data_IF_682734799793
#
_entry.id   IF_682734799793
#
_cell.length_a   1.000
_cell.length_b   1.000
_cell.length_c   1.000
_cell.angle_alpha   90.00
_cell.angle_beta   90.00
_cell.angle_gamma   90.00
#
_symmetry.space_group_name_H-M   'P 1'
#
loop_
_entity.id
_entity.type
_entity.pdbx_description
1 polymer ?
#
# COMPACT_ATOMS: atom_id res chain seq x y z
N UNK A 1 11.51 5.88 16.02
CA UNK A 1 13.24 5.50 15.87
C UNK A 1 13.36 5.76 17.24
N UNK A 2 14.37 4.53 17.64
CA UNK A 2 15.03 4.62 18.96
C UNK A 2 15.71 5.36 19.25
N UNK A 3 16.05 5.98 20.48
CA UNK A 3 17.02 7.27 21.18
C UNK A 3 18.30 7.48 20.43
N UNK A 4 18.96 6.00 20.55
CA UNK A 4 20.17 5.43 20.23
C UNK A 4 20.59 5.68 18.96
N UNK A 5 19.88 5.02 17.98
CA UNK A 5 19.97 5.69 16.60
C UNK A 5 20.36 6.85 16.27
N UNK A 6 18.82 7.85 17.17
CA UNK A 6 18.85 9.51 16.51
C UNK A 6 20.59 9.70 17.08
N UNK A 7 20.96 9.96 18.46
CA UNK A 7 22.04 9.74 19.09
C UNK A 7 23.73 9.56 18.01
N UNK A 8 24.05 8.00 17.49
CA UNK A 8 24.55 7.97 16.46
C UNK A 8 24.17 8.80 15.11
N UNK A 9 22.88 8.95 14.69
CA UNK A 9 22.82 9.28 13.05
C UNK A 9 22.52 10.53 13.15
N UNK A 10 22.44 11.62 14.05
CA UNK A 10 21.83 12.94 13.82
C UNK A 10 22.89 13.96 14.68
N UNK A 11 24.40 13.79 13.79
CA UNK A 11 25.20 14.69 13.58
C UNK A 11 25.44 16.35 13.43
N UNK A 12 26.11 16.74 13.95
CA UNK A 12 25.79 18.53 13.60
C UNK A 12 25.64 18.66 12.43
N UNK A 13 26.30 17.91 11.65
CA UNK A 13 26.10 18.14 9.63
C UNK A 13 24.68 18.13 9.68
N UNK A 14 24.13 16.93 10.11
CA UNK A 14 22.95 16.15 10.33
C UNK A 14 21.95 17.19 10.44
N UNK A 15 21.76 17.55 11.84
CA UNK A 15 20.74 18.62 11.96
C UNK A 15 20.84 19.81 11.62
N UNK A 16 22.49 20.11 11.49
CA UNK A 16 22.17 21.77 10.44
C UNK A 16 21.40 21.72 9.03
N UNK A 17 21.64 20.19 9.00
CA UNK A 17 20.56 20.01 7.45
C UNK A 17 19.14 19.72 7.37
N UNK A 18 18.90 18.83 8.53
CA UNK A 18 16.95 18.78 9.42
C UNK A 18 16.87 20.64 9.83
N UNK A 19 17.70 21.83 9.66
CA UNK A 19 17.14 23.04 10.38
C UNK A 19 16.84 23.52 8.99
N UNK A 20 17.82 23.48 7.97
CA UNK A 20 17.44 23.94 6.68
C UNK A 20 16.50 23.95 6.24
N UNK A 21 16.18 22.64 5.96
CA UNK A 21 15.33 21.80 5.41
C UNK A 21 13.93 21.87 6.25
N UNK A 22 14.18 22.43 6.97
CA UNK A 22 12.75 22.81 8.05
C UNK A 22 12.30 21.82 9.03
N UNK A 23 12.95 20.61 9.12
CA UNK A 23 12.74 19.17 9.15
C UNK A 23 13.03 18.97 10.99
N UNK A 24 14.10 20.11 11.81
CA UNK A 24 14.66 19.86 12.52
C UNK A 24 13.60 19.54 14.01
N UNK A 25 12.58 20.62 14.09
CA UNK A 25 11.70 19.90 15.23
C UNK A 25 10.67 18.88 15.21
N UNK A 26 10.60 18.81 14.32
CA UNK A 26 9.88 17.12 14.47
C UNK A 26 10.56 15.88 14.46
N UNK A 27 12.04 15.95 14.04
CA UNK A 27 12.68 15.55 14.96
C UNK A 27 13.73 15.22 16.01
N UNK A 28 13.80 16.38 16.84
CA UNK A 28 13.80 16.74 18.26
C UNK A 28 13.43 15.77 19.29
N UNK A 29 12.25 15.57 19.30
CA UNK A 29 11.70 14.67 20.05
C UNK A 29 12.08 12.91 19.74
N UNK A 30 12.72 12.62 19.20
CA UNK A 30 13.67 11.29 19.00
C UNK A 30 14.56 11.07 19.51
N UNK A 31 15.38 12.65 19.98
CA UNK A 31 16.65 12.61 20.86
C UNK A 31 16.42 12.96 22.17
N UNK A 32 15.36 13.19 22.75
CA UNK A 32 14.75 12.92 24.21
C UNK A 32 14.29 12.18 24.65
N UNK A 33 13.87 10.66 23.71
CA UNK A 33 13.45 9.78 24.41
C UNK A 33 14.22 8.99 25.53
N UNK A 34 13.70 8.19 26.03
CA UNK A 34 14.02 7.47 27.78
C UNK A 34 15.51 6.23 27.25
N UNK A 35 15.08 5.63 26.36
CA UNK A 35 15.68 4.10 26.67
C UNK A 35 17.32 4.05 25.88
N UNK A 36 18.43 4.34 26.83
CA UNK A 36 19.58 4.68 26.39
C UNK A 36 20.22 3.25 25.61
N UNK A 37 19.50 2.29 25.92
CA UNK A 37 19.51 0.85 25.83
C UNK A 37 19.00 0.19 25.03
N UNK A 38 19.36 -0.35 23.73
CA UNK A 38 18.58 -0.65 22.98
C UNK A 38 18.66 -2.50 23.07
N UNK A 39 16.96 -2.90 23.05
CA UNK A 39 16.89 -4.15 23.45
C UNK A 39 15.52 -4.17 22.16
N UNK A 40 16.32 -5.19 21.13
CA UNK A 40 15.06 -6.15 20.49
C UNK A 40 14.39 -6.71 20.75
N UNK A 41 12.77 -6.07 20.63
CA UNK A 41 11.84 -6.93 21.29
C UNK A 41 11.47 -8.16 20.13
N UNK A 42 10.45 -8.81 20.63
CA UNK A 42 10.26 -10.22 19.81
C UNK A 42 9.43 -9.57 18.69
N UNK A 43 9.23 -8.73 18.16
CA UNK A 43 9.21 -8.38 16.91
C UNK A 43 9.98 -7.86 16.16
N UNK A 44 11.40 -7.52 16.28
CA UNK A 44 12.37 -7.49 16.03
C UNK A 44 13.34 -8.75 15.81
N UNK A 45 13.11 -9.58 16.55
CA UNK A 45 13.84 -10.96 16.36
C UNK A 45 12.94 -11.76 15.37
N UNK A 46 12.16 -12.21 15.65
CA UNK A 46 11.08 -12.44 14.58
C UNK A 46 11.36 -12.28 13.13
N UNK A 47 11.62 -10.67 13.44
CA UNK A 47 11.92 -9.97 11.84
C UNK A 47 13.27 -10.39 10.79
N UNK A 48 14.50 -9.86 12.34
CA UNK A 48 15.36 -10.79 11.44
C UNK A 48 15.61 -12.08 11.96
N UNK A 49 15.16 -13.14 12.51
CA UNK A 49 15.14 -14.53 11.89
C UNK A 49 14.60 -14.98 10.34
N UNK A 50 13.47 -14.48 9.97
CA UNK A 50 12.94 -13.96 8.68
C UNK A 50 13.86 -14.10 7.96
N UNK A 51 15.07 -13.50 7.91
CA UNK A 51 15.25 -13.19 6.29
C UNK A 51 16.40 -14.13 6.18
N UNK A 52 16.32 -14.34 4.70
CA UNK A 52 16.89 -15.36 3.86
C UNK A 52 18.35 -14.20 3.35
N UNK A 53 18.75 -12.82 3.26
CA UNK A 53 19.73 -11.79 2.66
C UNK A 53 19.67 -10.82 3.97
N UNK A 54 20.81 -9.70 4.08
CA UNK A 54 21.02 -8.70 4.52
C UNK A 54 22.30 -7.70 3.19
N UNK A 55 22.06 -6.64 3.55
CA UNK A 55 23.75 -5.59 3.28
C UNK A 55 24.14 -5.86 4.50
N UNK A 56 25.57 -5.84 4.60
CA UNK A 56 26.33 -5.20 5.40
C UNK A 56 27.45 -4.17 5.38
N UNK A 57 27.42 -3.02 5.90
CA UNK A 57 28.32 -2.07 5.51
C UNK A 57 29.50 -2.29 6.93
N UNK A 58 30.71 -2.17 6.55
CA UNK A 58 31.95 -2.18 7.18
C UNK A 58 32.86 -0.75 6.48
N UNK A 59 34.04 -0.51 7.59
CA UNK A 59 34.10 0.71 7.08
C UNK A 59 36.14 0.42 7.34
N UNK A 60 36.63 0.35 5.76
CA UNK A 60 38.00 0.24 5.41
C UNK A 60 39.26 0.93 6.43
N UNK A 61 40.30 0.66 6.49
CA UNK A 61 41.39 1.40 7.17
C UNK A 61 41.72 2.62 6.81
N UNK A 62 41.45 2.53 5.32
CA UNK A 62 41.37 3.94 4.91
C UNK A 62 40.31 5.01 5.13
N UNK A 63 39.20 4.78 5.45
CA UNK A 63 37.66 5.44 5.92
C UNK A 63 36.82 5.30 4.89
N UNK A 64 36.89 4.54 3.70
CA UNK A 64 36.22 4.28 2.33
C UNK A 64 35.03 3.46 3.35
N UNK A 65 33.92 3.41 2.90
CA UNK A 65 32.47 2.27 3.51
C UNK A 65 32.79 1.63 2.20
N UNK A 66 32.40 0.44 2.81
CA UNK A 66 32.36 -1.03 1.91
C UNK A 66 30.90 -2.01 2.49
N UNK A 67 30.23 -2.46 1.29
CA UNK A 67 28.95 -2.87 1.40
C UNK A 67 28.69 -4.14 0.65
N UNK A 68 28.33 -5.20 1.18
CA UNK A 68 28.88 -6.53 1.03
C UNK A 68 27.40 -7.09 1.00
N UNK A 69 26.75 -7.77 0.19
CA UNK A 69 25.18 -8.54 0.49
C UNK A 69 26.25 -9.78 1.27
N UNK A 70 25.31 -10.24 2.12
CA UNK A 70 25.19 -11.80 2.78
C UNK A 70 24.01 -12.76 2.65
N UNK A 71 24.45 -13.63 2.43
CA UNK A 71 22.59 -14.57 1.65
C UNK A 71 22.81 -15.94 2.51
N UNK A 72 21.51 -16.58 3.05
CA UNK A 72 21.63 -17.85 3.39
C UNK A 72 20.43 -18.12 3.65
N UNK A 73 19.99 -19.59 4.57
CA UNK A 73 18.59 -20.27 4.20
C UNK A 73 17.99 -18.89 5.37
N UNK A 74 16.92 -19.15 5.64
CA UNK A 74 15.89 -17.98 6.61
C UNK A 74 16.76 -18.99 8.00
N UNK A 75 16.55 -18.05 8.81
CA UNK A 75 17.23 -17.99 10.23
C UNK A 75 18.59 -18.37 10.35
N UNK A 76 19.25 -17.97 9.00
CA UNK A 76 21.05 -17.71 9.26
C UNK A 76 21.89 -16.95 9.87
N UNK A 77 20.76 -15.57 10.29
CA UNK A 77 21.25 -14.52 11.21
C UNK A 77 20.47 -14.91 12.34
N UNK A 78 20.97 -15.24 13.63
CA UNK A 78 20.34 -15.55 14.50
C UNK A 78 20.43 -14.74 15.07
N UNK A 79 19.36 -14.38 16.19
CA UNK A 79 19.37 -13.73 17.60
C UNK A 79 19.51 -14.58 18.48
N UNK A 80 20.80 -14.38 19.04
CA UNK A 80 21.54 -14.63 20.39
C UNK A 80 21.00 -14.32 21.87
N UNK A 81 20.86 -12.89 21.52
CA UNK A 81 19.98 -12.93 22.91
C UNK A 81 19.09 -11.72 22.28
N UNK A 82 19.14 -10.30 23.94
CA UNK A 82 17.85 -9.27 23.18
C UNK A 82 18.71 -8.25 22.52
N UNK A 83 20.43 -8.32 22.75
CA UNK A 83 20.67 -7.25 22.42
C UNK A 83 22.16 -8.00 21.39
N UNK A 84 22.36 -9.20 20.80
CA UNK A 84 23.38 -9.76 20.16
C UNK A 84 22.80 -10.80 19.16
N UNK A 85 23.36 -10.66 18.19
CA UNK A 85 22.86 -11.09 16.66
C UNK A 85 24.28 -11.83 15.94
N UNK A 86 24.05 -12.93 15.97
CA UNK A 86 25.29 -13.41 14.76
C UNK A 86 24.97 -14.77 13.69
N UNK A 87 25.99 -14.37 12.31
CA UNK A 87 25.98 -15.37 11.48
C UNK A 87 27.10 -16.13 11.59
N UNK A 88 26.88 -17.19 10.99
CA UNK A 88 28.12 -18.19 10.21
C UNK A 88 28.61 -17.62 8.91
N UNK A 89 29.70 -17.48 8.75
CA UNK A 89 30.36 -17.36 7.65
C UNK A 89 31.05 -18.52 6.98
N UNK A 90 30.80 -18.29 6.25
CA UNK A 90 30.92 -20.00 5.02
C UNK A 90 32.43 -19.53 4.19
N UNK A 91 33.19 -20.30 3.76
CA UNK A 91 34.41 -20.28 2.59
C UNK A 91 33.61 -19.73 1.06
N UNK A 92 33.90 -18.53 0.85
CA UNK A 92 33.53 -17.52 -0.28
C UNK A 92 35.07 -17.20 -0.78
N UNK A 93 34.37 -16.40 -1.73
CA UNK A 93 35.59 -16.20 -2.82
C UNK A 93 37.19 -15.73 -2.35
N UNK A 94 37.11 -15.85 -0.72
CA UNK A 94 38.51 -14.91 0.28
C UNK A 94 38.51 -14.02 -0.10
N UNK A 95 37.83 -13.09 -0.25
CA UNK A 95 39.20 -11.68 -0.37
C UNK A 95 38.76 -11.15 0.81
N UNK A 96 38.18 -11.41 2.04
CA UNK A 96 38.27 -11.52 3.86
C UNK A 96 38.19 -9.70 3.88
N UNK A 97 37.48 -8.94 3.12
CA UNK A 97 37.31 -7.51 3.17
C UNK A 97 36.81 -7.02 4.49
N UNK A 98 35.44 -7.93 4.65
CA UNK A 98 35.17 -7.45 5.77
C UNK A 98 35.56 -7.66 7.13
N UNK A 99 36.56 -8.67 7.25
CA UNK A 99 37.09 -9.52 8.20
C UNK A 99 37.93 -8.53 8.22
N UNK A 100 38.69 -8.14 7.40
CA UNK A 100 39.82 -7.02 7.70
C UNK A 100 39.41 -6.19 8.24
N UNK A 101 38.28 -5.28 7.54
CA UNK A 101 37.55 -4.03 8.00
C UNK A 101 37.33 -4.17 9.70
N UNK A 102 36.98 -5.23 10.57
CA UNK A 102 36.43 -5.66 11.59
C UNK A 102 37.82 -5.61 12.24
N UNK A 103 38.64 -5.78 11.89
CA UNK A 103 40.33 -5.86 13.23
C UNK A 103 40.44 -4.38 13.14
N UNK A 104 40.46 -3.26 12.56
CA UNK A 104 40.65 -2.17 12.36
C UNK A 104 39.76 -1.53 13.42
N UNK A 105 38.19 -1.80 13.00
CA UNK A 105 37.16 -1.00 13.03
C UNK A 105 36.01 -1.68 13.23
N UNK A 106 35.57 -1.85 14.56
CA UNK A 106 34.60 -3.10 14.82
C UNK A 106 33.15 -2.72 14.61
N UNK A 107 33.03 -1.57 14.23
CA UNK A 107 31.72 -0.79 13.31
C UNK A 107 31.06 -1.53 12.13
N UNK A 108 29.66 -2.14 12.22
CA UNK A 108 28.87 -2.59 11.57
C UNK A 108 27.32 -2.25 11.31
N UNK A 109 26.93 -1.61 10.10
CA UNK A 109 25.48 -1.34 9.81
C UNK A 109 25.12 -2.48 8.87
N UNK A 110 24.32 -3.10 9.49
CA UNK A 110 23.08 -3.89 8.46
C UNK A 110 21.88 -3.07 8.01
N UNK A 111 21.27 -3.59 6.64
CA UNK A 111 20.30 -3.44 6.14
C UNK A 111 19.19 -4.39 5.85
N UNK A 112 18.18 -5.41 6.56
CA UNK A 112 17.61 -5.78 6.54
C UNK A 112 16.03 -5.84 5.72
N UNK A 113 16.01 -6.34 4.85
CA UNK A 113 15.07 -6.19 4.04
C UNK A 113 13.78 -7.48 3.51
N UNK A 114 12.59 -6.50 3.34
CA UNK A 114 11.40 -7.46 3.50
C UNK A 114 10.36 -6.53 2.07
N UNK A 115 11.15 -6.95 0.99
CA UNK A 115 10.49 -6.62 -0.03
C UNK A 115 9.14 -6.84 -0.92
N UNK A 116 8.37 -7.92 0.16
CA UNK A 116 6.98 -8.62 0.25
C UNK A 116 6.32 -7.43 1.00
N UNK A 117 6.69 -7.54 2.04
CA UNK A 117 5.84 -6.37 3.03
C UNK A 117 5.98 -5.24 3.06
N UNK A 118 7.45 -4.67 2.35
CA UNK A 118 7.67 -3.46 2.32
C UNK A 118 7.80 -3.10 3.38
N UNK A 119 8.97 -3.75 4.74
CA UNK A 119 9.52 -3.17 5.74
C UNK A 119 11.45 -3.01 5.46
N UNK A 120 12.14 -2.77 6.12
CA UNK A 120 13.31 -2.55 6.38
C UNK A 120 13.39 -2.06 7.54
N UNK A 121 14.80 -2.98 8.00
CA UNK A 121 15.62 -2.46 9.52
C UNK A 121 16.41 -2.21 8.84
N UNK A 122 17.35 -1.17 9.84
CA UNK A 122 18.40 -0.72 10.20
C UNK A 122 19.30 -1.16 11.16
N UNK A 123 19.96 -1.99 11.45
CA UNK A 123 20.33 -2.53 12.78
C UNK A 123 22.39 -1.69 12.20
N UNK A 124 22.85 -0.94 13.48
CA UNK A 124 24.29 -0.58 13.88
C UNK A 124 24.37 -1.55 15.18
N UNK A 125 25.73 -1.45 15.22
CA UNK A 125 26.45 -2.67 15.99
C UNK A 125 27.73 -2.76 16.27
N UNK A 126 28.55 -3.63 16.87
CA UNK A 126 30.00 -3.52 17.00
C UNK A 126 30.34 -5.13 16.57
N UNK A 127 30.69 -5.66 15.68
CA UNK A 127 31.24 -6.82 15.66
C UNK A 127 32.70 -7.08 15.42
N UNK A 128 32.48 -8.59 15.75
CA UNK A 128 33.49 -9.10 16.54
C UNK A 128 34.06 -10.54 15.33
N UNK A 129 34.99 -11.16 14.76
CA UNK A 129 35.01 -12.34 14.45
C UNK A 129 35.36 -13.26 15.91
N UNK A 130 34.09 -14.37 15.65
CA UNK A 130 34.82 -15.94 16.48
C UNK A 130 35.36 -16.77 15.32
N UNK A 131 36.04 -17.73 15.66
CA UNK A 131 36.81 -18.99 15.52
C UNK A 131 36.43 -20.04 16.53
N UNK A 132 36.66 -21.60 15.50
CA UNK A 132 36.08 -22.71 16.29
C UNK A 132 37.63 -23.13 17.72
N UNK A 133 38.88 -22.40 17.20
CA UNK A 133 39.90 -22.27 18.03
C UNK A 133 39.45 -21.58 19.01
N UNK A 134 39.10 -20.52 18.73
CA UNK A 134 38.95 -19.44 20.36
C UNK A 134 37.67 -19.54 20.75
N UNK A 135 36.57 -19.76 20.36
CA UNK A 135 35.45 -19.89 20.85
C UNK A 135 34.58 -21.08 20.10
N UNK A 136 34.65 -22.28 20.66
CA UNK A 136 33.88 -23.01 19.83
C UNK A 136 32.51 -22.95 20.38
N UNK A 137 32.09 -22.51 21.32
CA UNK A 137 30.40 -22.44 22.30
C UNK A 137 29.53 -21.32 21.17
N UNK A 138 30.44 -20.51 20.58
CA UNK A 138 29.92 -19.51 19.67
C UNK A 138 29.30 -20.08 18.81
N UNK A 139 30.20 -20.46 17.84
CA UNK A 139 30.09 -21.20 16.41
C UNK A 139 29.02 -22.15 16.55
N UNK A 140 28.70 -23.07 17.94
CA UNK A 140 28.09 -23.86 17.68
C UNK A 140 26.55 -23.35 17.93
N UNK A 141 26.37 -21.79 18.03
CA UNK A 141 25.10 -21.15 18.44
C UNK A 141 24.79 -20.94 16.76
N UNK A 142 25.85 -19.95 15.93
CA UNK A 142 25.73 -20.15 14.86
C UNK A 142 25.45 -21.21 13.59
N UNK A 143 25.71 -22.33 13.90
CA UNK A 143 25.32 -23.31 12.92
C UNK A 143 24.20 -24.05 12.72
N UNK A 144 23.86 -24.32 11.65
CA UNK A 144 22.73 -24.21 10.72
C UNK A 144 22.39 -25.91 10.75
N UNK A 145 21.42 -26.75 11.24
CA UNK A 145 21.65 -28.49 11.39
C UNK A 145 21.29 -28.57 10.24
N UNK A 146 20.34 -27.96 9.01
CA UNK A 146 20.01 -28.49 7.66
C UNK A 146 21.28 -27.90 6.53
N UNK A 147 22.45 -27.12 7.22
CA UNK A 147 23.04 -26.33 5.85
C UNK A 147 24.85 -27.37 6.27
N UNK A 148 24.71 -27.96 5.66
CA UNK A 148 26.40 -28.73 5.37
C UNK A 148 27.63 -28.45 5.08
N UNK A 149 27.51 -26.95 4.85
CA UNK A 149 28.82 -26.27 4.52
C UNK A 149 29.78 -26.18 5.50
N UNK A 150 31.10 -26.23 5.45
CA UNK A 150 31.91 -25.97 6.62
C UNK A 150 31.81 -24.37 7.02
N UNK A 151 31.66 -24.00 8.39
CA UNK A 151 31.75 -23.25 8.75
C UNK A 151 32.88 -22.37 9.46
N UNK A 152 33.82 -21.41 8.11
CA UNK A 152 35.00 -20.79 8.25
C UNK A 152 34.96 -20.16 9.93
N UNK A 153 34.02 -19.46 10.58
CA UNK A 153 34.53 -18.19 11.38
C UNK A 153 32.72 -17.94 11.48
N UNK A 154 32.40 -17.41 12.65
CA UNK A 154 31.17 -16.33 13.20
C UNK A 154 31.56 -14.95 13.28
N UNK A 155 30.18 -14.44 12.91
CA UNK A 155 30.34 -13.01 12.86
C UNK A 155 29.49 -13.28 14.26
N UNK A 156 29.87 -12.43 15.39
CA UNK A 156 29.05 -11.63 16.40
C UNK A 156 28.40 -10.15 16.82
N UNK A 157 27.61 -9.49 16.49
CA UNK A 157 27.74 -8.57 16.65
C UNK A 157 26.73 -8.15 17.31
N UNK A 158 27.15 -6.80 18.49
CA UNK A 158 26.27 -6.16 19.37
C UNK A 158 25.32 -4.88 19.14
N UNK A 159 24.16 -4.82 19.15
CA UNK A 159 23.61 -4.29 18.70
C UNK A 159 23.73 -3.02 19.48
N UNK A 160 24.14 -1.68 19.18
CA UNK A 160 24.09 -0.77 19.45
C UNK A 160 22.66 0.25 19.09
N UNK A 161 22.33 0.30 17.83
CA UNK A 161 20.88 0.84 17.91
C UNK A 161 20.57 -0.02 16.38
N UNK A 162 18.68 0.12 16.51
CA UNK A 162 18.24 0.23 15.29
C UNK A 162 17.26 0.98 14.81
N UNK A 163 16.92 0.90 13.36
CA UNK A 163 15.41 1.80 13.24
C UNK A 163 14.66 1.43 11.85
N UNK A 164 13.30 1.34 11.78
CA UNK A 164 12.71 1.08 11.08
C UNK A 164 12.21 2.02 10.35
N UNK A 165 12.12 2.24 8.85
CA UNK A 165 11.98 3.42 7.40
C UNK A 165 10.58 3.26 7.60
N UNK A 166 10.31 4.43 6.57
CA UNK A 166 9.00 4.65 5.63
C UNK A 166 9.05 3.60 4.56
N UNK A 167 7.55 3.28 4.55
CA UNK A 167 7.43 1.47 3.36
C UNK A 167 7.21 2.37 2.34
N UNK A 168 7.13 3.40 1.74
CA UNK A 168 6.32 4.62 0.96
C UNK A 168 6.92 4.16 -0.76
N UNK A 169 8.18 3.80 -0.65
CA UNK A 169 8.95 3.61 -1.90
C UNK A 169 9.90 2.03 -2.08
N UNK A 170 9.37 1.54 -1.17
CA UNK A 170 9.92 -0.19 -1.69
C UNK A 170 9.34 -0.79 -2.76
N UNK A 171 9.53 -1.21 -3.86
CA UNK A 171 8.89 -1.81 -4.36
C UNK A 171 8.55 -3.71 -3.93
N UNK A 172 7.76 -4.05 -3.98
CA UNK A 172 7.66 -5.30 -3.70
C UNK A 172 8.53 -6.29 -5.00
N UNK A 173 9.03 -7.07 -4.59
CA UNK A 173 9.98 -7.90 -4.96
C UNK A 173 9.70 -9.90 -4.33
N UNK A 174 9.76 -10.95 -5.00
CA UNK A 174 9.56 -12.25 -4.46
C UNK A 174 10.40 -12.79 -5.22
N UNK A 175 10.95 -14.12 -4.47
CA UNK A 175 12.04 -15.03 -4.81
C UNK A 175 11.28 -15.86 -6.13
N UNK A 176 11.75 -16.58 -6.45
CA UNK A 176 11.47 -17.37 -7.23
C UNK A 176 10.42 -18.53 -6.87
N UNK A 177 10.58 -18.89 -5.32
CA UNK A 177 10.72 -19.68 -4.39
C UNK A 177 9.10 -19.56 -3.99
N UNK A 178 8.80 -18.06 -3.74
CA UNK A 178 7.79 -17.60 -3.69
C UNK A 178 6.55 -17.43 -4.42
N UNK A 179 7.49 -16.88 -5.65
CA UNK A 179 6.65 -17.01 -7.27
C UNK A 179 5.94 -18.55 -7.17
N UNK A 180 7.11 -19.46 -7.41
CA UNK A 180 6.28 -20.58 -7.29
C UNK A 180 5.06 -21.33 -6.37
N UNK A 181 5.99 -21.27 -5.05
CA UNK A 181 4.33 -21.08 -3.97
C UNK A 181 3.28 -21.18 -4.08
N UNK A 182 3.34 -19.52 -4.81
CA UNK A 182 1.75 -19.00 -5.19
C UNK A 182 1.48 -19.52 -6.43
N UNK A 183 2.02 -19.85 -7.21
CA UNK A 183 1.68 -20.56 -8.67
C UNK A 183 1.43 -22.02 -8.35
N UNK A 184 1.80 -22.73 -7.41
CA UNK A 184 1.83 -23.99 -7.07
C UNK A 184 0.74 -24.32 -6.13
N UNK A 185 0.15 -23.27 -4.99
CA UNK A 185 -0.67 -22.67 -4.91
C UNK A 185 -2.08 -22.51 -5.61
N UNK A 186 -1.92 -22.21 -6.63
CA UNK A 186 -2.97 -21.60 -7.52
C UNK A 186 -2.92 -22.65 -8.67
N UNK A 187 -1.89 -23.84 -8.80
CA UNK A 187 -2.25 -25.22 -9.79
C UNK A 187 -2.81 -26.26 -8.62
N UNK A 188 -2.45 -26.14 -7.69
CA UNK A 188 -3.16 -27.60 -6.79
C UNK A 188 -4.95 -27.19 -6.85
N UNK A 189 -5.28 -28.34 -7.38
CA UNK A 189 -6.81 -27.90 -6.97
C UNK A 189 -6.99 -28.32 -5.54
N UNK A 190 -8.08 -27.55 -5.16
CA UNK A 190 -8.61 -26.89 -3.61
C UNK A 190 -8.42 -28.15 -2.85
N UNK A 191 -7.70 -28.19 -2.27
CA UNK A 191 -7.48 -29.49 -1.20
C UNK A 191 -8.59 -29.02 0.00
N UNK A 192 -9.84 -29.59 0.32
CA UNK A 192 -10.67 -28.91 0.85
C UNK A 192 -10.04 -29.42 2.89
N UNK A 193 -9.31 -27.87 2.69
CA UNK A 193 -8.97 -27.81 4.18
C UNK A 193 -10.27 -27.03 5.63
N UNK A 194 -10.33 -28.10 6.39
CA UNK A 194 -11.09 -28.06 7.45
C UNK A 194 -10.54 -27.21 8.27
N UNK A 195 -10.73 -25.81 7.98
CA UNK A 195 -10.35 -24.66 8.69
C UNK A 195 -11.43 -24.28 9.14
N UNK A 196 -12.00 -23.75 10.01
CA UNK A 196 -13.93 -23.10 10.79
C UNK A 196 -13.45 -22.26 9.45
N UNK A 197 -14.81 -22.24 8.52
CA UNK A 197 -14.85 -21.80 7.54
C UNK A 197 -14.80 -20.43 8.11
N UNK A 198 -14.57 -19.00 7.83
CA UNK A 198 -14.94 -17.87 8.22
C UNK A 198 -16.50 -18.10 7.56
N UNK A 199 -17.75 -17.74 7.80
CA UNK A 199 -18.96 -17.42 7.23
C UNK A 199 -18.89 -16.58 6.44
N UNK A 200 -19.43 -16.66 5.20
CA UNK A 200 -19.19 -15.64 3.94
C UNK A 200 -20.38 -14.92 4.82
N UNK A 201 -20.18 -13.56 4.81
CA UNK A 201 -21.03 -12.49 4.82
C UNK A 201 -22.23 -12.32 3.51
N UNK A 202 -23.66 -12.47 4.13
CA UNK A 202 -24.67 -12.09 2.74
C UNK A 202 -25.14 -13.56 2.33
N UNK A 203 -26.07 -13.19 1.35
CA UNK A 203 -26.84 -14.46 0.96
C UNK A 203 -26.79 -14.64 -0.71
N UNK A 204 -26.21 -13.30 -1.59
CA UNK A 204 -26.03 -13.47 -2.86
C UNK A 204 -25.29 -14.67 -3.22
N UNK A 205 -26.05 -14.82 -4.79
CA UNK A 205 -25.32 -15.63 -5.45
C UNK A 205 -23.66 -15.57 -6.20
N UNK A 206 -23.30 -14.44 -5.97
CA UNK A 206 -21.93 -13.98 -6.50
C UNK A 206 -20.68 -14.42 -5.10
N UNK A 207 -20.13 -15.43 -5.07
CA UNK A 207 -19.15 -15.80 -3.94
C UNK A 207 -17.70 -14.83 -4.56
N UNK A 208 -17.63 -13.85 -3.83
CA UNK A 208 -16.41 -12.86 -3.57
C UNK A 208 -15.56 -13.14 -2.41
N UNK A 209 -14.28 -13.30 -2.64
CA UNK A 209 -13.19 -13.05 -1.81
C UNK A 209 -12.38 -11.43 -1.63
N UNK A 210 -11.98 -11.07 -0.12
CA UNK A 210 -11.09 -9.65 -0.44
C UNK A 210 -9.96 -10.13 -0.86
N UNK A 211 -9.26 -10.08 -1.54
CA UNK A 211 -7.92 -10.52 -2.15
C UNK A 211 -6.72 -9.56 -2.44
N UNK A 212 -7.50 -7.78 -2.20
CA UNK A 212 -6.26 -6.86 -2.36
C UNK A 212 -7.14 -5.58 -1.07
N UNK A 213 -6.12 -4.78 -0.73
CA UNK A 213 -6.44 -3.41 0.47
C UNK A 213 -5.44 -2.50 -0.34
N UNK A 214 -6.05 -1.60 -0.76
CA UNK A 214 -4.91 0.00 -1.12
C UNK A 214 -5.37 1.00 -0.29
N UNK A 215 -4.77 1.75 1.01
CA UNK A 215 -5.21 3.15 1.75
C UNK A 215 -4.87 4.01 0.41
N UNK A 216 -6.20 4.32 -0.13
CA UNK A 216 -5.77 6.08 -1.31
C UNK A 216 -5.59 7.22 -0.95
N UNK A 217 -6.23 7.81 0.16
CA UNK A 217 -6.42 8.66 1.34
C UNK A 217 -6.35 8.41 2.57
N UNK A 218 -6.17 9.19 3.71
CA UNK A 218 -6.61 8.61 4.88
C UNK A 218 -7.82 8.71 5.24
N UNK A 219 -9.13 8.52 4.26
CA UNK A 219 -9.92 8.16 4.70
C UNK A 219 -10.84 7.23 3.63
N UNK A 220 -9.89 7.08 2.55
CA UNK A 220 -10.81 6.52 1.30
C UNK A 220 -9.69 4.98 0.93
N UNK A 221 -10.63 3.82 1.23
CA UNK A 221 -9.63 2.61 1.13
C UNK A 221 -9.89 1.83 -0.33
N UNK A 222 -9.83 1.35 -1.17
CA UNK A 222 -9.29 0.82 -2.53
C UNK A 222 -9.33 -0.80 -1.74
N UNK A 223 -10.60 -1.31 -2.54
CA UNK A 223 -10.81 -3.38 -2.46
C UNK A 223 -10.75 -3.72 -3.79
N UNK A 224 -10.00 -4.99 -3.73
CA UNK A 224 -9.96 -5.79 -4.62
C UNK A 224 -10.84 -7.20 -4.68
N UNK A 225 -11.76 -7.63 -5.17
CA UNK A 225 -12.88 -8.46 -4.71
C UNK A 225 -12.59 -9.64 -6.13
N UNK A 226 -12.11 -10.66 -5.86
CA UNK A 226 -12.12 -11.73 -7.07
C UNK A 226 -13.26 -13.21 -6.58
N UNK A 227 -13.52 -13.60 -7.19
CA UNK A 227 -14.46 -14.83 -7.36
C UNK A 227 -13.74 -15.60 -6.23
N UNK A 228 -14.86 -16.43 -4.94
CA UNK A 228 -14.19 -17.30 -4.27
C UNK A 228 -13.29 -18.10 -4.67
N UNK A 229 -13.57 -19.14 -5.89
CA UNK A 229 -13.48 -20.10 -6.23
C UNK A 229 -12.17 -19.68 -7.87
N UNK A 230 -11.72 -18.39 -7.62
CA UNK A 230 -10.85 -18.11 -8.82
C UNK A 230 -11.93 -18.40 -10.13
N UNK A 231 -12.95 -18.06 -10.42
CA UNK A 231 -13.31 -18.25 -11.80
C UNK A 231 -13.89 -16.56 -12.24
N UNK A 232 -13.90 -16.78 -13.40
CA UNK A 232 -14.34 -15.07 -14.08
C UNK A 232 -15.56 -14.55 -13.71
N UNK A 233 -15.34 -13.33 -12.88
CA UNK A 233 -16.24 -12.73 -12.31
C UNK A 233 -17.61 -12.25 -13.91
N UNK A 234 -19.12 -12.26 -13.20
CA UNK A 234 -19.97 -11.67 -14.47
C UNK A 234 -19.41 -10.00 -15.07
N UNK A 235 -19.54 -10.09 -16.42
CA UNK A 235 -18.95 -8.31 -16.85
C UNK A 235 -20.43 -7.53 -16.11
N UNK A 236 -19.81 -6.12 -16.44
CA UNK A 236 -20.77 -4.79 -16.40
C UNK A 236 -20.63 -3.98 -16.86
N UNK A 237 -21.24 -2.79 -16.85
CA UNK A 237 -20.89 -1.53 -17.74
C UNK A 237 -20.80 -0.59 -16.64
N UNK A 238 -19.56 0.91 -17.49
CA UNK A 238 -19.19 1.47 -16.65
C UNK A 238 -20.59 1.95 -15.83
N UNK A 239 -20.39 2.86 -14.73
CA UNK A 239 -21.60 2.96 -14.01
C UNK A 239 -22.17 2.20 -13.26
N UNK A 240 -22.15 1.12 -12.89
CA UNK A 240 -22.15 -0.05 -12.35
C UNK A 240 -21.98 -0.04 -10.52
N UNK A 241 -22.26 -0.99 -9.95
CA UNK A 241 -21.73 -0.84 -7.89
C UNK A 241 -22.25 -1.78 -7.57
N UNK A 242 -21.75 -2.66 -6.85
CA UNK A 242 -22.04 -3.92 -5.99
C UNK A 242 -22.91 -3.55 -4.73
N UNK A 243 -23.85 -4.35 -4.43
CA UNK A 243 -24.30 -4.31 -3.38
C UNK A 243 -23.87 -5.02 -1.96
N UNK A 244 -22.51 -5.10 -1.15
CA UNK A 244 -22.03 -5.50 -0.26
C UNK A 244 -22.99 -5.78 1.28
N UNK A 245 -22.50 -6.88 1.62
CA UNK A 245 -22.68 -7.16 3.12
C UNK A 245 -21.66 -6.48 4.18
N UNK A 246 -22.15 -5.71 5.18
CA UNK A 246 -20.98 -5.63 6.14
C UNK A 246 -21.55 -5.80 7.26
N UNK A 247 -20.88 -6.33 8.42
CA UNK A 247 -21.14 -6.75 9.54
C UNK A 247 -21.12 -5.41 10.91
N UNK A 248 -22.29 -5.16 11.23
CA UNK A 248 -21.62 -4.14 12.40
C UNK A 248 -21.19 -5.02 13.72
N UNK A 249 -20.79 -3.55 14.01
CA UNK A 249 -20.34 -4.65 15.75
C UNK A 249 -21.26 -5.14 16.75
N UNK A 250 -22.62 -4.44 16.53
CA UNK A 250 -23.62 -5.36 17.40
C UNK A 250 -24.10 -6.63 16.80
N UNK A 251 -23.58 -7.56 15.93
CA UNK A 251 -23.48 -8.58 15.30
C UNK A 251 -25.13 -8.88 13.76
N UNK A 252 -25.28 -7.15 13.81
CA UNK A 252 -26.33 -7.27 12.36
C UNK A 252 -25.57 -7.03 11.31
N UNK A 253 -25.56 -7.47 9.75
CA UNK A 253 -25.64 -7.00 9.18
C UNK A 253 -26.17 -6.19 8.14
N UNK A 254 -25.41 -5.10 7.63
CA UNK A 254 -26.19 -4.02 6.84
C UNK A 254 -25.91 -4.43 4.91
N UNK A 255 -26.15 -3.79 4.36
CA UNK A 255 -26.50 -4.04 3.32
C UNK A 255 -25.54 -2.23 2.42
N UNK A 256 -24.38 -2.00 1.69
CA UNK A 256 -24.22 -0.87 1.26
C UNK A 256 -23.97 -1.05 -0.34
N UNK A 257 -24.65 0.18 -1.06
CA UNK A 257 -23.54 -0.34 -2.65
C UNK A 257 -22.72 0.85 -2.69
N UNK A 258 -21.54 0.56 -3.47
CA UNK A 258 -20.36 0.85 -4.09
C UNK A 258 -20.36 0.37 -5.39
N UNK A 259 -19.85 2.16 -6.28
CA UNK A 259 -19.84 2.01 -7.72
C UNK A 259 -18.47 1.36 -7.95
N UNK A 260 -17.67 0.55 -9.31
CA UNK A 260 -17.27 -0.35 -9.48
C UNK A 260 -16.36 0.98 -10.29
N UNK A 261 -15.21 1.05 -10.12
CA UNK A 261 -13.86 1.95 -10.19
C UNK A 261 -13.27 1.62 -11.74
N UNK A 262 -13.18 0.35 -12.11
CA UNK A 262 -12.50 0.28 -13.40
C UNK A 262 -12.91 -0.12 -14.54
N UNK A 263 -12.21 0.15 -16.00
CA UNK A 263 -12.79 -0.29 -17.25
C UNK A 263 -13.86 -1.33 -17.08
N UNK A 264 -14.90 -2.18 -17.58
CA UNK A 264 -15.62 -3.15 -17.69
C UNK A 264 -14.58 -4.00 -18.52
N UNK A 265 -14.77 -5.41 -19.02
CA UNK A 265 -13.89 -6.08 -19.83
C UNK A 265 -13.20 -6.85 -18.91
N UNK A 266 -12.22 -6.18 -17.56
CA UNK A 266 -11.18 -7.02 -16.51
C UNK A 266 -12.14 -7.86 -15.85
N UNK A 267 -12.43 -9.46 -15.98
CA UNK A 267 -13.11 -9.94 -15.50
C UNK A 267 -12.65 -10.79 -14.30
N UNK A 268 -11.30 -10.48 -14.26
CA UNK A 268 -10.67 -11.02 -13.02
C UNK A 268 -10.61 -10.52 -11.49
N UNK A 269 -11.18 -9.44 -11.44
CA UNK A 269 -11.40 -8.92 -10.28
C UNK A 269 -12.47 -7.86 -10.49
N UNK A 270 -13.20 -7.24 -9.23
CA UNK A 270 -13.87 -6.02 -9.03
C UNK A 270 -12.98 -5.31 -8.03
N UNK A 271 -12.80 -3.64 -8.44
CA UNK A 271 -12.50 -2.79 -7.31
C UNK A 271 -13.84 -1.43 -7.42
N UNK A 272 -13.87 -1.68 -5.92
CA UNK A 272 -14.41 -0.74 -5.20
C UNK A 272 -13.47 0.66 -4.06
N UNK A 273 -13.74 1.58 -4.27
CA UNK A 273 -13.18 2.57 -3.08
C UNK A 273 -14.44 2.90 -2.23
N UNK A 274 -14.17 3.18 -1.13
CA UNK A 274 -14.90 3.32 0.04
C UNK A 274 -14.56 4.56 0.99
N UNK A 275 -15.11 5.87 0.99
CA UNK A 275 -14.88 6.57 1.98
C UNK A 275 -15.31 5.72 3.46
N UNK A 276 -14.16 6.29 4.72
CA UNK A 276 -15.04 6.21 5.97
C UNK A 276 -15.73 7.29 6.64
N UNK A 277 -16.78 7.08 6.89
CA UNK A 277 -17.63 8.28 7.23
C UNK A 277 -17.83 7.95 8.90
N UNK A 278 -17.12 8.94 9.73
CA UNK A 278 -17.43 8.56 11.32
C UNK A 278 -18.65 8.87 11.91
N UNK A 279 -19.14 10.08 11.11
CA UNK A 279 -20.74 10.33 11.53
C UNK A 279 -21.83 10.07 10.92
N UNK A 280 -21.92 8.56 10.24
CA UNK A 280 -22.50 8.16 9.24
C UNK A 280 -23.36 6.70 10.22
N UNK A 281 -24.18 6.01 9.93
CA UNK A 281 -24.63 4.79 10.34
C UNK A 281 -23.70 3.81 10.39
N UNK A 282 -22.56 4.03 10.84
CA UNK A 282 -21.55 3.00 11.09
C UNK A 282 -20.97 1.89 9.80
N UNK A 283 -21.68 1.91 8.85
CA UNK A 283 -21.36 1.09 7.94
C UNK A 283 -19.87 1.05 7.50
N UNK A 284 -19.71 2.42 6.74
CA UNK A 284 -18.30 2.67 6.19
C UNK A 284 -17.21 2.50 7.23
N UNK A 285 -17.70 2.68 8.66
CA UNK A 285 -16.45 2.56 9.56
C UNK A 285 -16.77 0.81 9.95
N UNK A 286 -16.75 -0.27 10.30
CA UNK A 286 -17.47 -1.24 10.26
C UNK A 286 -16.72 -2.10 8.92
N UNK A 287 -16.90 -1.13 7.49
CA UNK A 287 -16.15 -2.15 6.62
C UNK A 287 -14.80 -1.71 6.53
N UNK A 288 -14.36 -0.60 6.71
CA UNK A 288 -12.48 -0.06 7.31
C UNK A 288 -12.39 -1.14 8.11
N UNK A 289 -12.89 -1.43 9.30
CA UNK A 289 -12.53 -2.23 10.64
C UNK A 289 -12.29 -3.13 10.52
N UNK A 290 -13.46 -4.38 9.74
CA UNK A 290 -13.31 -5.63 9.31
C UNK A 290 -13.18 -6.42 8.45
N UNK A 291 -13.02 -5.68 6.99
CA UNK A 291 -12.61 -6.25 5.75
C UNK A 291 -11.42 -6.61 5.75
N UNK A 292 -10.89 -7.38 5.58
CA UNK A 292 -9.47 -7.75 5.67
C UNK A 292 -9.03 -8.94 4.39
N UNK A 293 -7.82 -8.79 4.15
CA UNK A 293 -7.44 -10.24 3.08
C UNK A 293 -8.08 -11.32 3.27
N UNK A 294 -8.85 -12.12 2.55
CA UNK A 294 -9.57 -13.19 2.86
C UNK A 294 -11.05 -13.30 3.19
N UNK A 295 -11.31 -12.15 3.63
CA UNK A 295 -12.68 -12.09 3.94
C UNK A 295 -13.36 -12.37 2.94
N UNK A 296 -14.34 -13.31 3.08
CA UNK A 296 -15.46 -13.93 1.90
C UNK A 296 -16.87 -13.05 1.98
N UNK A 297 -17.01 -13.02 1.08
CA UNK A 297 -18.80 -12.16 0.75
C UNK A 297 -19.34 -13.17 -0.02
N UNK A 298 -21.07 -13.36 0.22
CA UNK A 298 -21.81 -13.79 -0.74
C UNK A 298 -22.46 -12.27 -1.35
N UNK A 299 -22.87 -11.50 -2.69
CA UNK A 299 -23.37 -10.47 -3.18
C UNK A 299 -23.80 -11.08 -4.59
N UNK A 300 -25.00 -9.98 -4.25
CA UNK A 300 -25.73 -10.15 -6.39
C UNK A 300 -24.79 -9.46 -7.35
N UNK A 301 -25.17 -9.89 -8.19
CA UNK A 301 -24.39 -9.47 -9.62
C UNK A 301 -24.54 -7.89 -9.39
N UNK A 302 -23.38 -7.20 -10.67
CA UNK A 302 -23.41 -5.58 -10.54
C UNK A 302 -24.87 -5.61 -11.03
N UNK A 303 -25.01 -4.15 -10.42
CA UNK A 303 -26.25 -3.40 -11.12
C UNK A 303 -26.42 -2.23 -11.24
N UNK A 304 -26.84 -1.30 -12.69
CA UNK A 304 -26.31 -0.35 -13.12
C UNK A 304 -27.25 0.68 -13.42
N UNK A 305 -27.47 1.64 -12.45
CA UNK A 305 -28.85 2.45 -12.65
C UNK A 305 -27.79 4.02 -13.39
N UNK A 306 -26.53 4.08 -13.56
CA UNK A 306 -26.38 5.42 -13.72
C UNK A 306 -25.22 4.72 -14.94
N UNK A 307 -25.66 3.96 -16.05
CA UNK A 307 -25.20 3.91 -17.52
C UNK A 307 -24.77 4.92 -18.59
N UNK A 308 -23.02 4.76 -18.53
CA UNK A 308 -22.15 5.95 -19.47
C UNK A 308 -23.82 4.97 -20.81
N UNK A 309 -23.23 6.65 -21.91
CA UNK A 309 -24.17 6.01 -23.06
C UNK A 309 -22.79 5.49 -24.15
N UNK A 310 -23.35 4.36 -25.27
CA UNK A 310 -22.57 3.70 -26.28
C UNK A 310 -22.35 3.96 -27.43
N UNK A 311 -22.59 5.73 -27.73
CA UNK A 311 -22.06 6.15 -29.05
C UNK A 311 -21.16 7.27 -28.60
N UNK A 312 -21.11 7.99 -29.68
CA UNK A 312 -19.66 8.95 -30.19
C UNK A 312 -19.38 9.89 -29.54
N UNK A 313 -20.86 10.55 -28.67
CA UNK A 313 -21.09 11.90 -28.02
C UNK A 313 -20.18 12.09 -27.04
N UNK A 314 -19.79 13.49 -27.15
CA UNK A 314 -18.73 13.91 -25.90
C UNK A 314 -19.40 13.88 -24.76
N UNK A 315 -18.40 13.30 -23.97
CA UNK A 315 -18.80 13.50 -22.09
C UNK A 315 -18.23 14.63 -21.76
N UNK A 316 -19.47 15.34 -20.53
CA UNK A 316 -18.42 16.11 -19.66
C UNK A 316 -19.02 15.34 -18.20
N UNK A 317 -17.74 15.29 -17.67
CA UNK A 317 -17.97 14.28 -16.37
C UNK A 317 -17.79 14.78 -15.12
N UNK A 318 -18.45 15.46 -13.94
CA UNK A 318 -18.64 16.18 -13.20
C UNK A 318 -17.92 15.31 -11.86
N UNK A 319 -17.30 15.21 -11.39
CA UNK A 319 -16.89 14.02 -9.75
C UNK A 319 -16.99 15.35 -8.64
N UNK A 320 -17.25 15.41 -7.54
CA UNK A 320 -17.74 15.79 -6.20
C UNK A 320 -16.61 14.54 -5.05
N UNK A 321 -15.67 15.06 -4.20
CA UNK A 321 -14.98 13.75 -3.60
C UNK A 321 -15.03 12.39 -4.00
N UNK A 322 -15.75 11.27 -3.05
CA UNK A 322 -15.79 10.29 -3.56
C UNK A 322 -16.90 9.72 -4.46
N UNK A 323 -17.55 10.69 -5.16
CA UNK A 323 -17.98 10.39 -6.70
C UNK A 323 -17.86 10.18 -7.46
N UNK A 324 -16.09 10.63 -7.49
CA UNK A 324 -15.20 9.83 -8.75
C UNK A 324 -15.14 8.56 -8.72
N UNK A 325 -15.70 8.01 -8.30
CA UNK A 325 -15.77 6.18 -8.56
C UNK A 325 -16.81 5.42 -9.50
N UNK A 326 -17.57 6.05 -10.40
CA UNK A 326 -18.40 5.77 -11.22
C UNK A 326 -17.82 6.90 -12.22
N UNK A 327 -17.55 7.72 -11.87
CA UNK A 327 -16.46 8.55 -12.85
C UNK A 327 -15.15 8.43 -13.68
N UNK A 328 -15.01 7.85 -12.87
CA UNK A 328 -13.16 7.15 -13.14
C UNK A 328 -13.77 5.98 -13.75
N UNK A 329 -14.54 5.29 -13.72
CA UNK A 329 -14.87 3.73 -14.90
C UNK A 329 -15.01 4.93 -16.22
N UNK A 330 -15.83 5.46 -16.03
CA UNK A 330 -16.64 6.50 -17.16
C UNK A 330 -15.67 6.79 -18.03
N UNK A 331 -14.63 7.32 -17.66
CA UNK A 331 -13.50 7.85 -17.82
C UNK A 331 -12.55 7.06 -18.84
N UNK A 332 -11.85 6.10 -18.22
CA UNK A 332 -11.55 5.04 -18.48
C UNK A 332 -12.13 4.13 -19.84
N UNK A 333 -13.31 4.19 -19.74
CA UNK A 333 -14.12 3.35 -20.80
C UNK A 333 -14.00 4.27 -22.13
N UNK A 334 -14.58 5.42 -21.80
CA UNK A 334 -14.21 6.71 -22.99
C UNK A 334 -12.80 6.49 -23.58
N UNK A 335 -11.87 6.71 -22.89
CA UNK A 335 -10.55 6.88 -23.21
C UNK A 335 -10.46 5.39 -24.05
N UNK A 336 -10.83 3.95 -23.45
CA UNK A 336 -10.65 3.00 -24.34
C UNK A 336 -11.10 2.94 -25.71
N UNK A 337 -12.26 3.71 -26.05
CA UNK A 337 -13.34 4.06 -27.24
C UNK A 337 -12.92 5.33 -28.00
N UNK A 338 -12.07 5.14 -27.42
CA UNK A 338 -11.30 6.73 -28.54
C UNK A 338 -12.24 7.93 -28.23
N UNK A 339 -13.75 7.78 -27.27
CA UNK A 339 -14.69 8.79 -27.25
C UNK A 339 -14.16 10.32 -26.58
N UNK A 340 -14.43 11.53 -27.12
CA UNK A 340 -14.23 12.78 -26.39
C UNK A 340 -14.54 13.01 -24.84
N UNK A 341 -13.96 13.48 -24.16
CA UNK A 341 -14.40 13.77 -22.84
C UNK A 341 -13.55 14.79 -22.38
N UNK A 342 -14.01 15.12 -20.65
CA UNK A 342 -13.24 16.19 -19.71
C UNK A 342 -13.89 15.77 -19.03
N UNK A 343 -13.15 15.72 -17.72
CA UNK A 343 -13.53 15.00 -16.45
C UNK A 343 -12.72 16.22 -15.09
N UNK A 344 -13.75 17.28 -14.89
CA UNK A 344 -14.04 17.71 -13.55
C UNK A 344 -14.16 17.59 -12.28
N UNK A 345 -13.15 17.21 -11.44
CA UNK A 345 -12.78 16.61 -10.03
C UNK A 345 -13.07 17.45 -8.88
N UNK A 346 -13.49 17.73 -8.16
CA UNK A 346 -13.86 18.75 -7.09
C UNK A 346 -13.50 18.37 -5.94
N UNK A 347 -12.98 18.55 -4.89
CA UNK A 347 -12.49 18.04 -3.53
C UNK A 347 -12.49 19.07 -2.75
N UNK A 348 -11.69 18.34 -0.93
CA UNK A 348 -11.41 19.86 -0.24
C UNK A 348 -9.79 19.79 -0.22
N UNK A 349 -8.94 19.02 -0.43
CA UNK A 349 -7.46 18.91 -0.24
C UNK A 349 -7.27 17.76 -1.72
N UNK A 350 -5.88 17.48 -1.99
CA UNK A 350 -5.22 16.96 -3.72
C UNK A 350 -5.24 15.64 -2.61
N UNK A 351 -5.02 15.11 -0.88
CA UNK A 351 -4.43 14.60 0.08
C UNK A 351 -5.54 13.73 0.19
N UNK A 352 -7.11 14.37 0.54
CA UNK A 352 -8.23 13.56 0.66
C UNK A 352 -9.02 13.29 -0.62
N UNK A 353 -8.30 13.10 -2.03
CA UNK A 353 -9.17 13.29 -3.13
C UNK A 353 -8.47 11.59 -3.95
N UNK A 354 -9.11 10.75 -3.82
CA UNK A 354 -8.61 9.48 -5.10
C UNK A 354 -8.69 9.51 -5.46
N UNK A 355 -7.49 8.57 -6.84
CA UNK A 355 -7.33 8.59 -7.89
C UNK A 355 -6.64 9.70 -8.76
N UNK A 356 -6.64 11.04 -7.79
CA UNK A 356 -6.02 12.50 -8.74
C UNK A 356 -4.84 11.96 -9.21
N UNK A 357 -3.43 11.38 -8.51
CA UNK A 357 -2.07 11.36 -9.31
C UNK A 357 -2.42 10.68 -11.01
N UNK A 358 -3.28 9.20 -11.12
CA UNK A 358 -3.33 8.12 -11.62
C UNK A 358 -4.36 8.70 -12.85
N UNK A 359 -5.02 9.37 -12.80
CA UNK A 359 -6.16 10.56 -13.91
C UNK A 359 -4.65 11.41 -13.86
N UNK A 360 -4.34 12.48 -13.00
CA UNK A 360 -3.36 12.99 -13.45
C UNK A 360 -2.50 12.93 -14.68
N UNK A 361 -1.80 11.55 -14.61
CA UNK A 361 -0.84 11.12 -15.47
C UNK A 361 -1.40 10.38 -16.67
N UNK A 362 -2.53 9.88 -16.62
CA UNK A 362 -3.62 9.22 -17.65
C UNK A 362 -3.80 9.93 -18.94
N UNK A 363 -4.35 11.07 -18.33
CA UNK A 363 -5.34 11.98 -18.90
C UNK A 363 -5.13 13.58 -18.43
N UNK A 364 -3.59 13.89 -18.29
CA UNK A 364 -3.38 15.46 -18.08
C UNK A 364 -4.01 16.72 -18.60
N UNK A 365 -3.82 16.53 -20.54
CA UNK A 365 -5.19 17.57 -21.00
C UNK A 365 -6.47 17.15 -21.00
N UNK A 366 -7.02 16.19 -19.98
CA UNK A 366 -8.67 16.01 -20.55
C UNK A 366 -9.15 15.72 -18.90
N UNK A 367 -8.50 16.08 -17.58
CA UNK A 367 -8.90 16.37 -15.78
C UNK A 367 -8.36 17.52 -15.79
N UNK A 368 -9.36 18.06 -15.69
CA UNK A 368 -8.91 19.33 -14.44
C UNK A 368 -9.59 18.90 -12.82
N UNK A 369 -8.81 19.62 -12.14
CA UNK A 369 -9.01 19.56 -10.46
C UNK A 369 -9.19 20.93 -9.36
N UNK A 370 -9.70 20.76 -8.78
CA UNK A 370 -10.27 21.95 -8.17
C UNK A 370 -10.56 21.22 -6.39
N UNK A 371 -9.42 22.52 -5.62
CA UNK A 371 -9.02 22.15 -4.46
C UNK A 371 -9.82 23.21 -3.46
N UNK A 372 -11.17 22.98 -2.92
CA UNK A 372 -11.35 24.29 -1.96
C UNK A 372 -11.30 24.24 -0.80
N UNK A 373 -9.93 23.77 -0.49
CA UNK A 373 -9.28 24.04 1.40
C UNK A 373 -7.86 24.27 0.56
N UNK A 374 -7.43 23.87 -0.43
CA UNK A 374 -5.83 24.19 -0.61
C UNK A 374 -5.20 25.48 0.02
N UNK A 375 -3.78 25.59 -0.22
CA UNK A 375 -3.54 27.03 0.35
C UNK A 375 -3.47 28.06 -0.73
N UNK A 376 -3.97 27.95 -2.13
CA UNK A 376 -4.38 28.62 -2.83
C UNK A 376 -6.20 27.63 -2.97
N UNK A 377 -6.94 28.12 -2.95
CA UNK A 377 -8.44 27.48 -3.00
C UNK A 377 -9.20 27.68 -4.82
N UNK A 378 -8.89 26.70 -5.47
CA UNK A 378 -9.75 26.49 -6.69
C UNK A 378 -11.61 25.97 -6.53
N UNK A 379 -11.78 26.38 -7.15
CA UNK A 379 -13.24 26.55 -7.52
C UNK A 379 -13.77 25.79 -8.58
N UNK A 380 -14.30 24.96 -8.52
CA UNK A 380 -15.91 24.72 -10.16
C UNK A 380 -16.35 25.50 -10.48
N UNK A 381 -16.27 26.25 -11.52
CA UNK A 381 -17.22 27.26 -12.06
C UNK A 381 -18.35 26.18 -12.92
N UNK A 382 -19.55 25.88 -12.53
CA UNK A 382 -20.56 25.46 -13.32
C UNK A 382 -20.96 25.54 -14.63
N UNK A 383 -21.10 27.08 -14.37
CA UNK A 383 -21.76 27.61 -15.49
C UNK A 383 -21.03 28.20 -16.49
N UNK A 384 -19.16 28.47 -16.48
CA UNK A 384 -18.47 28.08 -17.12
C UNK A 384 -18.20 26.62 -18.14
N UNK A 385 -18.30 25.79 -16.85
CA UNK A 385 -17.97 24.81 -17.72
C UNK A 385 -19.30 24.09 -18.71
N UNK A 386 -20.42 24.22 -18.19
CA UNK A 386 -21.38 24.03 -18.86
C UNK A 386 -21.89 24.74 -19.81
N UNK A 387 -21.35 25.91 -19.92
CA UNK A 387 -21.43 26.86 -21.07
C UNK A 387 -20.30 27.07 -22.37
N UNK A 388 -19.51 25.74 -22.00
CA UNK A 388 -18.50 25.02 -22.69
C UNK A 388 -19.11 23.77 -23.48
N UNK A 389 -19.47 23.49 -23.14
CA UNK A 389 -20.34 22.01 -23.41
C UNK A 389 -20.71 22.37 -25.12
N UNK A 390 -20.76 21.26 -25.73
CA UNK A 390 -21.49 21.32 -27.39
C UNK A 390 -22.88 20.59 -27.24
N UNK A 391 -23.42 21.27 -28.31
CA UNK A 391 -24.81 20.99 -28.51
C UNK A 391 -25.35 19.52 -28.18
N UNK A 392 -24.20 18.73 -28.40
CA UNK A 392 -24.52 17.07 -28.33
C UNK A 392 -23.74 16.76 -27.20
N UNK A 393 -23.31 17.43 -26.22
CA UNK A 393 -22.21 16.44 -25.03
C UNK A 393 -23.29 15.74 -23.61
N UNK A 394 -22.74 14.76 -23.42
CA UNK A 394 -24.30 14.34 -22.47
C UNK A 394 -22.79 14.32 -21.15
N UNK A 395 -23.94 14.90 -20.14
CA UNK A 395 -23.39 15.29 -18.91
C UNK A 395 -23.66 14.09 -17.97
N UNK A 396 -22.09 14.15 -16.76
CA UNK A 396 -22.61 12.93 -15.81
C UNK A 396 -21.99 13.72 -14.67
N UNK A 397 -22.92 13.62 -13.48
CA UNK A 397 -22.01 14.23 -12.51
C UNK A 397 -22.90 13.32 -11.47
N UNK A 398 -21.73 13.43 -9.97
CA UNK A 398 -21.87 11.74 -9.14
C UNK A 398 -21.21 12.88 -7.87
N UNK A 399 -21.47 13.06 -6.47
CA UNK A 399 -21.12 13.76 -5.53
C UNK A 399 -21.89 14.29 -4.63
N UNK A 400 -21.54 15.28 -3.86
CA UNK A 400 -22.33 15.43 -2.98
C UNK A 400 -23.84 16.15 -3.31
N UNK A 401 -25.17 16.22 -2.93
CA UNK A 401 -25.98 16.58 -3.23
C UNK A 401 -26.45 18.24 -3.52
N UNK A 402 -25.30 18.83 -3.21
CA UNK A 402 -25.06 20.76 -3.56
C UNK A 402 -24.30 20.73 -4.98
N UNK A 403 -23.65 19.40 -5.10
CA UNK A 403 -23.27 19.82 -6.58
C UNK A 403 -23.66 18.95 -7.70
N UNK A 404 -24.58 17.87 -7.39
CA UNK A 404 -25.63 17.68 -8.36
C UNK A 404 -26.56 18.62 -8.45
N UNK A 405 -27.41 19.18 -7.51
CA UNK A 405 -28.04 20.54 -7.58
C UNK A 405 -27.92 21.77 -8.21
N UNK A 406 -26.40 22.05 -8.48
CA UNK A 406 -26.16 23.36 -8.91
C UNK A 406 -25.94 22.61 -10.36
N UNK A 407 -24.78 21.63 -10.74
CA UNK A 407 -25.46 21.53 -12.34
C UNK A 407 -26.55 21.30 -12.82
N UNK A 408 -27.64 20.58 -11.87
CA UNK A 408 -28.73 20.27 -12.72
C UNK A 408 -29.46 22.06 -12.83
N UNK A 409 -29.86 22.80 -11.75
CA UNK A 409 -29.94 24.27 -11.84
C UNK A 409 -29.44 24.68 -13.08
N UNK A 410 -28.30 25.05 -13.12
CA UNK A 410 -27.22 25.54 -14.27
C UNK A 410 -27.39 24.89 -15.86
N UNK A 411 -27.81 23.81 -16.00
CA UNK A 411 -28.21 23.21 -17.15
C UNK A 411 -29.26 23.78 -17.81
N UNK A 412 -30.56 23.63 -16.51
CA UNK A 412 -31.90 24.09 -16.86
C UNK A 412 -31.95 25.54 -17.65
N UNK A 413 -31.39 26.31 -16.55
CA UNK A 413 -31.08 27.81 -16.68
C UNK A 413 -30.38 27.75 -18.75
N UNK A 414 -29.35 26.89 -18.79
CA UNK A 414 -28.57 27.35 -19.50
C UNK A 414 -29.40 26.50 -21.07
N UNK A 415 -30.80 26.12 -20.96
CA UNK A 415 -31.50 25.24 -21.96
C UNK A 415 -30.98 24.03 -22.35
N UNK A 416 -30.26 23.28 -21.80
CA UNK A 416 -29.63 21.94 -21.82
C UNK A 416 -30.94 20.84 -21.39
N UNK A 417 -31.47 19.99 -22.58
CA UNK A 417 -32.49 19.01 -22.10
C UNK A 417 -31.95 18.29 -20.77
N UNK A 418 -32.99 17.63 -20.35
CA UNK A 418 -32.56 16.98 -18.96
C UNK A 418 -32.49 15.48 -18.87
N UNK A 419 -32.64 15.25 -20.23
CA UNK A 419 -32.16 13.62 -20.70
C UNK A 419 -30.56 14.08 -21.20
N UNK A 420 -29.88 15.25 -21.04
CA UNK A 420 -28.33 15.14 -21.58
C UNK A 420 -28.00 15.34 -19.86
N UNK A 421 -28.34 15.35 -19.47
CA UNK A 421 -28.10 15.67 -17.55
C UNK A 421 -27.89 13.82 -16.65
N UNK A 422 -27.57 13.18 -16.96
CA UNK A 422 -27.25 11.98 -16.01
C UNK A 422 -26.43 12.65 -14.36
N UNK A 423 -27.24 11.86 -13.57
CA UNK A 423 -26.40 11.94 -12.29
C UNK A 423 -26.92 10.69 -11.14
N UNK A 424 -26.07 10.70 -10.19
CA UNK A 424 -26.40 9.46 -9.05
C UNK A 424 -25.66 10.15 -7.97
N UNK A 425 -26.30 9.78 -6.91
CA UNK A 425 -26.55 10.86 -5.32
C UNK A 425 -26.16 9.43 -4.53
N UNK A 426 -25.12 9.17 -3.77
CA UNK A 426 -24.96 8.72 -2.55
C UNK A 426 -25.63 8.87 -1.29
N UNK A 427 -26.95 8.50 -1.28
CA UNK A 427 -27.74 8.77 -0.21
C UNK A 427 -27.00 7.82 1.14
#
# INVERSE_FOLDING_TARGET
>A
MARAFAKISFTPNVQAVQAEMGSRTAYRAAELGEAEMVALSEFEQAFIAERDSFYQATVSQTGWPYVQHRGGPAGFLKVLDQQTIGYADFSGNRQYLSVGNLRGDDRVSLLLMDYPGRQRLKIWGRARVVDERSEPEWLSKLELPDFRAPVERGIVIKVEAFDWNCPKYITPRYSQREVETLIEQTRSPPIASDKPTARALGTGSLPLTISGIRQLTPRIRAYELRHANGESLPDYRAGAHLRVPIALPNGNITSHAYSLTDTPGERDCYRIAVLREDDGEGGSLALHDGWQIGTRLNVDIPENYFPLHDDERPALLIAGGIGITPLKAMTETLATRGADFQLHYTGRTPQEMAFVKDLQRRFADRCRFYFSQAQTPTRLDVADILGRATADTVIYVCGPTRLIDSVRQTARRLGIADDRVQFESFI
#
